data_IF_018368305874
#
_entry.id   IF_018368305874
#
_cell.length_a   1.000
_cell.length_b   1.000
_cell.length_c   1.000
_cell.angle_alpha   90.00
_cell.angle_beta   90.00
_cell.angle_gamma   90.00
#
_symmetry.space_group_name_H-M   'P 1'
#
loop_
_entity.id
_entity.type
_entity.pdbx_description
1 polymer ?
#
# COMPACT_ATOMS: atom_id res chain seq x y z
N UNK A 1 25.45 -50.58 -41.88
CA UNK A 1 26.52 -49.91 -41.03
C UNK A 1 26.63 -48.53 -40.86
N UNK A 2 26.31 -47.73 -40.57
CA UNK A 2 25.66 -47.54 -39.70
C UNK A 2 24.68 -46.29 -39.54
N UNK A 3 23.30 -46.51 -38.84
CA UNK A 3 22.64 -45.70 -37.71
C UNK A 3 21.91 -44.32 -37.55
N UNK A 4 21.50 -44.04 -38.06
CA UNK A 4 20.55 -42.27 -37.34
C UNK A 4 20.34 -42.15 -36.58
N UNK A 5 20.23 -41.05 -35.45
CA UNK A 5 19.29 -39.90 -35.51
C UNK A 5 19.31 -38.66 -34.91
N UNK A 6 18.01 -37.93 -35.11
CA UNK A 6 17.74 -36.79 -34.18
C UNK A 6 18.26 -35.92 -34.47
N UNK A 7 17.90 -34.87 -35.17
CA UNK A 7 16.84 -34.00 -34.89
C UNK A 7 16.14 -33.65 -33.07
N UNK A 8 16.88 -33.43 -32.19
CA UNK A 8 16.59 -33.08 -31.20
C UNK A 8 16.23 -31.67 -31.02
N UNK A 9 15.29 -31.59 -31.25
CA UNK A 9 13.97 -31.01 -30.70
C UNK A 9 14.66 -29.57 -30.09
N UNK A 10 15.37 -28.47 -30.48
CA UNK A 10 14.80 -26.96 -29.77
C UNK A 10 13.49 -26.63 -29.40
N UNK A 11 12.53 -27.50 -28.76
CA UNK A 11 11.43 -27.31 -28.24
C UNK A 11 12.17 -26.81 -26.96
N UNK A 12 13.00 -25.74 -26.78
CA UNK A 12 12.91 -24.94 -25.45
C UNK A 12 11.21 -24.20 -25.56
N UNK A 13 10.46 -25.13 -25.23
CA UNK A 13 8.96 -24.61 -25.21
C UNK A 13 9.31 -23.20 -24.13
N UNK A 14 9.14 -21.85 -24.49
CA UNK A 14 8.81 -20.73 -23.90
C UNK A 14 7.57 -20.83 -23.36
N UNK A 15 8.16 -21.30 -21.75
CA UNK A 15 7.27 -21.13 -21.00
C UNK A 15 7.23 -19.66 -20.55
N UNK A 16 6.37 -19.10 -21.67
CA UNK A 16 5.64 -17.89 -21.04
C UNK A 16 4.47 -18.06 -20.32
N UNK A 17 5.20 -18.19 -19.14
CA UNK A 17 3.98 -17.89 -18.18
C UNK A 17 4.27 -16.77 -18.40
N UNK A 18 2.47 -16.84 -18.69
CA UNK A 18 1.94 -15.61 -18.39
C UNK A 18 1.58 -15.26 -16.83
N UNK A 19 2.76 -14.71 -15.94
CA UNK A 19 2.05 -14.04 -14.99
C UNK A 19 1.51 -12.93 -14.98
N UNK A 20 -0.26 -13.97 -14.76
CA UNK A 20 -0.99 -12.60 -14.55
C UNK A 20 -0.58 -11.97 -13.22
N UNK A 21 -0.39 -10.65 -13.72
CA UNK A 21 0.01 -10.07 -12.55
C UNK A 21 -1.03 -9.70 -11.86
N UNK A 22 -0.85 -10.36 -10.58
CA UNK A 22 -2.06 -10.66 -9.31
C UNK A 22 -1.97 -9.07 -8.86
N UNK A 23 -3.19 -8.97 -8.60
CA UNK A 23 -3.46 -7.38 -8.03
C UNK A 23 -2.02 -7.56 -6.85
N UNK A 24 -1.43 -6.70 -6.38
CA UNK A 24 -0.60 -6.46 -5.78
C UNK A 24 -0.50 -5.22 -4.94
N UNK A 25 -0.73 -5.04 -4.16
CA UNK A 25 -1.11 -3.93 -2.73
C UNK A 25 0.20 -4.00 -2.64
N UNK A 26 1.52 -2.63 -2.80
CA UNK A 26 2.74 -2.46 -1.91
C UNK A 26 2.44 -1.63 -0.99
N UNK A 27 2.87 -1.56 -0.03
CA UNK A 27 2.98 -0.53 1.10
C UNK A 27 4.40 -0.16 2.01
N UNK A 28 4.53 1.02 2.99
CA UNK A 28 5.14 1.12 3.27
C UNK A 28 5.16 2.75 4.10
N UNK A 29 6.37 3.02 5.36
CA UNK A 29 5.92 4.06 5.83
C UNK A 29 6.66 5.83 5.35
N UNK A 30 5.97 6.79 5.86
CA UNK A 30 6.99 7.84 5.82
C UNK A 30 7.13 8.02 7.35
N UNK A 31 7.94 8.99 7.86
CA UNK A 31 8.42 9.27 9.11
C UNK A 31 9.04 10.89 8.98
N UNK A 32 8.85 11.53 9.82
CA UNK A 32 9.03 13.22 10.40
C UNK A 32 8.23 13.94 8.38
N UNK A 33 7.70 13.54 7.92
CA UNK A 33 7.41 14.38 6.45
C UNK A 33 6.78 16.09 7.04
N UNK A 34 7.71 16.20 7.02
CA UNK A 34 7.62 18.30 7.26
C UNK A 34 6.56 18.86 5.75
N UNK A 35 5.88 19.45 7.10
CA UNK A 35 4.86 20.48 6.14
C UNK A 35 5.29 21.46 5.14
N UNK A 36 4.57 20.85 3.85
CA UNK A 36 4.85 21.86 2.57
C UNK A 36 5.91 21.54 1.98
N UNK A 37 6.99 20.74 2.60
CA UNK A 37 8.37 20.64 2.24
C UNK A 37 8.60 19.82 1.12
N UNK A 38 8.19 19.09 0.20
CA UNK A 38 8.21 18.26 -0.58
C UNK A 38 6.69 17.56 -1.01
N UNK A 39 6.09 17.40 -2.32
CA UNK A 39 4.93 16.45 -2.71
C UNK A 39 5.44 15.29 -2.40
N UNK A 40 4.37 14.52 -1.96
CA UNK A 40 4.81 12.60 -1.44
C UNK A 40 3.97 12.14 -2.62
N UNK A 41 4.87 11.26 -2.84
CA UNK A 41 4.35 10.46 -4.73
C UNK A 41 4.69 8.92 -3.90
N UNK A 42 3.65 8.33 -3.78
CA UNK A 42 3.56 6.99 -3.85
C UNK A 42 3.22 6.05 -4.94
N UNK A 43 4.04 5.23 -5.26
CA UNK A 43 4.08 3.96 -6.68
C UNK A 43 4.66 2.99 -6.62
N UNK A 44 4.87 2.63 -7.85
CA UNK A 44 5.65 1.01 -8.36
C UNK A 44 6.47 1.67 -9.18
N UNK A 45 7.02 3.02 -9.42
CA UNK A 45 7.80 3.55 -10.35
C UNK A 45 7.55 3.46 -11.93
N UNK A 46 6.38 3.20 -11.86
CA UNK A 46 5.91 3.19 -13.70
C UNK A 46 4.20 4.05 -13.17
N UNK A 47 3.34 4.21 -12.46
CA UNK A 47 2.35 4.81 -11.88
C UNK A 47 2.28 5.41 -10.34
N UNK A 48 2.02 6.65 -10.08
CA UNK A 48 1.71 6.80 -8.83
C UNK A 48 0.75 7.93 -8.41
N UNK A 49 0.59 7.90 -7.55
CA UNK A 49 0.01 9.42 -6.79
C UNK A 49 0.39 10.19 -6.23
N UNK A 50 0.17 11.37 -5.97
CA UNK A 50 0.62 12.18 -5.18
C UNK A 50 -0.21 13.50 -3.98
N UNK A 51 0.46 13.64 -3.16
CA UNK A 51 -0.30 14.83 -2.56
C UNK A 51 0.81 15.50 -1.32
N UNK A 52 0.73 16.55 -1.12
CA UNK A 52 0.94 17.50 -0.17
C UNK A 52 -0.23 17.89 0.51
N UNK A 53 0.63 18.08 2.29
CA UNK A 53 -0.56 18.48 3.40
C UNK A 53 0.39 19.19 4.16
N UNK A 54 -0.63 19.99 5.01
CA UNK A 54 -0.84 21.14 6.12
C UNK A 54 -1.04 20.99 7.16
N UNK A 55 -0.37 21.52 8.27
CA UNK A 55 -1.20 21.22 9.89
C UNK A 55 -2.31 22.21 9.87
N UNK A 56 -2.77 21.56 10.73
CA UNK A 56 -4.42 22.30 10.56
C UNK A 56 -4.21 22.57 12.32
N UNK A 57 -3.75 21.62 13.38
CA UNK A 57 -3.94 21.41 14.58
C UNK A 57 -3.09 20.50 14.92
N UNK A 58 -2.28 20.65 16.28
CA UNK A 58 -1.47 20.00 16.90
C UNK A 58 -1.22 18.48 16.54
N UNK A 59 -3.04 17.71 16.13
CA UNK A 59 -2.85 16.60 15.84
C UNK A 59 -4.23 16.39 14.68
N UNK A 60 -4.00 17.44 13.69
CA UNK A 60 -4.80 17.52 12.46
C UNK A 60 -4.26 17.90 11.35
N UNK A 61 -4.36 17.19 9.91
CA UNK A 61 -4.06 18.19 9.42
C UNK A 61 -5.06 18.15 8.02
N UNK A 62 -4.89 18.52 6.91
CA UNK A 62 -5.40 19.01 5.27
C UNK A 62 -4.35 18.45 4.00
N UNK A 63 -4.87 18.11 3.54
CA UNK A 63 -4.00 17.03 2.26
C UNK A 63 -4.59 17.23 1.09
N UNK A 64 -3.89 17.89 0.29
CA UNK A 64 -3.82 18.82 -1.29
C UNK A 64 -4.01 17.84 -2.35
N UNK A 65 -4.70 18.42 -3.52
CA UNK A 65 -5.18 17.54 -5.15
C UNK A 65 -4.36 18.55 -5.18
N UNK A 66 -4.34 18.23 -7.11
CA UNK A 66 -3.90 19.08 -8.11
C UNK A 66 -4.49 20.71 -8.15
N UNK A 67 -5.96 20.50 -7.87
CA UNK A 67 -5.85 21.55 -7.63
C UNK A 67 -5.48 22.81 -6.83
N UNK A 68 -4.72 22.50 -5.93
CA UNK A 68 -3.96 23.22 -4.98
C UNK A 68 -2.91 24.14 -6.01
N UNK A 69 -2.02 23.48 -7.22
CA UNK A 69 -1.52 23.89 -7.87
C UNK A 69 0.17 23.47 -7.42
N UNK A 70 0.16 22.72 -6.44
CA UNK A 70 1.35 22.04 -6.24
C UNK A 70 1.44 20.76 -6.77
N UNK A 71 0.40 19.78 -6.36
CA UNK A 71 0.00 18.17 -6.71
C UNK A 71 0.00 18.58 -8.28
N UNK A 72 0.60 17.85 -9.42
CA UNK A 72 0.38 17.77 -10.70
C UNK A 72 -1.05 16.80 -10.92
N UNK A 73 -1.29 15.51 -10.44
CA UNK A 73 -1.95 14.60 -10.75
C UNK A 73 -3.05 14.06 -10.24
N UNK A 74 -2.95 14.45 -9.10
CA UNK A 74 -3.50 13.68 -8.39
C UNK A 74 -4.72 14.35 -7.25
N UNK A 75 -6.36 13.47 -7.22
CA UNK A 75 -7.45 14.47 -6.37
C UNK A 75 -7.24 13.61 -5.07
N UNK A 76 -7.62 14.06 -4.02
CA UNK A 76 -7.85 13.40 -2.86
C UNK A 76 -9.00 13.33 -2.20
N UNK A 77 -9.68 12.29 -1.40
CA UNK A 77 -10.50 11.85 -1.12
C UNK A 77 -10.64 11.45 0.89
N UNK A 78 -11.68 11.88 1.36
CA UNK A 78 -11.71 11.01 3.19
C UNK A 78 -12.28 10.11 2.67
N UNK A 79 -11.69 8.96 3.46
CA UNK A 79 -12.52 7.57 3.97
C UNK A 79 -12.69 7.45 4.93
N UNK A 80 -14.14 8.47 5.34
CA UNK A 80 -14.75 8.40 6.47
C UNK A 80 -14.89 7.11 7.10
N UNK A 81 -14.72 6.91 8.29
CA UNK A 81 -15.06 5.47 9.21
C UNK A 81 -14.40 4.37 8.71
N UNK A 82 -13.40 4.69 8.52
CA UNK A 82 -12.27 3.37 7.77
C UNK A 82 -11.25 3.40 8.95
N UNK A 83 -11.45 2.20 9.41
CA UNK A 83 -10.14 1.76 10.31
C UNK A 83 -8.98 0.68 10.34
N UNK A 84 -9.44 -0.20 9.01
CA UNK A 84 -8.31 -1.02 8.52
C UNK A 84 -8.38 -1.02 7.16
N UNK A 85 -7.28 -0.90 6.34
CA UNK A 85 -6.88 -1.12 5.19
C UNK A 85 -7.72 -1.37 4.27
N UNK A 86 -8.22 -3.04 4.66
CA UNK A 86 -9.03 -4.08 4.11
C UNK A 86 -10.25 -3.58 4.04
N UNK A 87 -10.60 -2.93 4.73
CA UNK A 87 -12.20 -2.30 4.34
C UNK A 87 -12.46 -1.59 3.22
N UNK A 88 -11.72 -1.23 2.74
CA UNK A 88 -11.35 -0.54 1.43
C UNK A 88 -11.62 -1.33 -0.04
N UNK A 89 -12.41 -1.82 0.29
CA UNK A 89 -12.80 -3.11 -1.14
C UNK A 89 -13.38 -1.86 -2.17
N UNK A 90 -13.35 -0.80 -2.64
CA UNK A 90 -13.62 -0.14 -4.07
C UNK A 90 -13.26 1.09 -3.65
N UNK A 91 -12.01 1.69 -3.60
CA UNK A 91 -11.51 3.56 -3.52
C UNK A 91 -12.56 4.21 -4.70
N UNK A 92 -13.00 3.59 -6.03
CA UNK A 92 -13.70 4.65 -6.79
C UNK A 92 -15.19 5.27 -6.08
N UNK A 93 -15.45 4.79 -5.24
CA UNK A 93 -16.83 5.61 -4.62
C UNK A 93 -16.93 6.63 -3.30
N UNK A 94 -15.56 6.86 -3.08
CA UNK A 94 -15.25 7.90 -2.40
C UNK A 94 -15.01 9.06 -3.63
N UNK A 95 -15.94 10.45 -2.64
CA UNK A 95 -16.02 11.95 -2.82
C UNK A 95 -14.85 12.34 -3.30
N UNK A 96 -13.56 12.66 -4.65
CA UNK A 96 -12.63 13.07 -5.07
C UNK A 96 -13.12 14.28 -4.66
N UNK A 97 -12.00 15.65 -4.36
CA UNK A 97 -11.83 16.60 -4.34
C UNK A 97 -10.51 17.17 -4.89
N UNK A 98 -10.40 18.13 -5.92
CA UNK A 98 -9.07 18.48 -6.83
C UNK A 98 -8.52 19.67 -5.05
N UNK A 99 -9.49 19.89 -4.60
CA UNK A 99 -8.72 21.17 -3.89
C UNK A 99 -8.26 20.40 -2.88
N UNK A 100 -8.51 19.99 -1.54
CA UNK A 100 -8.21 19.59 -0.05
C UNK A 100 -9.15 18.84 0.36
N UNK A 101 -8.93 17.84 1.06
CA UNK A 101 -9.72 17.59 2.24
C UNK A 101 -9.00 17.71 3.93
N UNK A 102 -10.13 17.55 4.70
CA UNK A 102 -9.77 18.10 5.60
C UNK A 102 -10.24 19.08 6.85
N UNK A 103 -9.81 19.29 8.24
CA UNK A 103 -8.98 18.51 8.66
C UNK A 103 -9.43 17.22 9.56
N UNK A 104 -7.99 15.85 9.14
CA UNK A 104 -8.54 15.02 9.29
C UNK A 104 -7.45 14.94 10.47
N UNK A 105 -8.11 13.57 11.83
CA UNK A 105 -7.49 13.40 12.47
C UNK A 105 -6.25 12.35 12.46
N UNK A 106 -5.04 12.15 13.39
CA UNK A 106 -4.18 11.59 13.59
C UNK A 106 -5.08 10.24 14.56
N UNK A 107 -4.08 9.26 15.00
CA UNK A 107 -4.33 8.34 15.54
C UNK A 107 -4.95 9.15 16.89
N UNK A 108 -4.54 10.09 17.73
CA UNK A 108 -4.73 10.63 19.13
C UNK A 108 -5.86 11.37 18.79
N UNK A 109 -6.64 11.58 18.04
CA UNK A 109 -7.56 12.63 18.38
C UNK A 109 -8.95 12.37 17.35
N UNK A 110 -8.40 10.77 17.20
CA UNK A 110 -9.65 9.58 16.43
C UNK A 110 -10.08 9.05 17.47
N UNK A 111 -11.49 8.58 17.77
CA UNK A 111 -12.25 7.86 18.56
C UNK A 111 -11.62 6.84 18.50
N UNK A 112 -11.61 6.12 17.19
CA UNK A 112 -10.98 4.50 16.99
C UNK A 112 -9.27 4.07 17.64
N UNK A 113 -8.88 5.53 18.06
CA UNK A 113 -7.59 5.22 17.96
C UNK A 113 -6.88 5.09 16.73
N UNK A 114 -7.02 4.83 15.52
CA UNK A 114 -6.71 4.86 14.27
C UNK A 114 -6.83 6.07 13.53
N UNK A 115 -5.76 6.60 13.49
CA UNK A 115 -5.63 7.74 12.30
C UNK A 115 -6.64 7.94 10.84
N UNK A 116 -7.03 9.21 10.71
CA UNK A 116 -7.86 8.98 8.99
C UNK A 116 -6.99 8.61 7.81
N UNK A 117 -8.05 8.32 7.21
CA UNK A 117 -7.32 7.47 5.70
C UNK A 117 -7.55 8.50 4.58
N UNK A 118 -6.47 8.73 4.14
CA UNK A 118 -6.90 9.90 2.81
C UNK A 118 -6.53 8.87 1.57
N UNK A 119 -7.64 8.75 0.70
CA UNK A 119 -7.33 8.15 -0.82
C UNK A 119 -6.96 9.23 -1.99
N UNK A 120 -5.94 9.08 -2.69
CA UNK A 120 -5.34 9.34 -3.94
C UNK A 120 -5.95 8.76 -4.73
N UNK A 121 -6.26 9.44 -6.25
CA UNK A 121 -6.29 9.22 -7.18
C UNK A 121 -5.49 9.92 -8.25
N UNK A 122 -4.74 9.42 -9.03
CA UNK A 122 -4.11 10.20 -10.28
C UNK A 122 -5.32 9.94 -10.83
N UNK A 123 -5.55 11.51 -11.67
CA UNK A 123 -6.23 11.32 -12.79
C UNK A 123 -6.31 10.76 -14.67
N UNK A 124 -5.00 10.68 -14.76
CA UNK A 124 -4.57 10.36 -16.06
C UNK A 124 -4.23 8.88 -15.82
N UNK A 125 -4.08 8.38 -15.23
CA UNK A 125 -3.92 6.84 -15.34
C UNK A 125 -4.84 5.97 -14.17
N UNK A 126 -5.98 6.57 -13.69
CA UNK A 126 -6.28 5.99 -12.72
C UNK A 126 -6.27 4.92 -11.68
N UNK A 127 -5.03 5.36 -11.15
CA UNK A 127 -4.55 4.43 -10.22
C UNK A 127 -5.02 5.03 -8.71
N UNK A 128 -4.66 4.18 -7.56
CA UNK A 128 -5.14 4.93 -6.62
C UNK A 128 -4.15 4.82 -5.21
N UNK A 129 -4.10 5.34 -4.49
CA UNK A 129 -3.28 4.54 -3.39
C UNK A 129 -4.04 5.53 -1.85
N UNK A 130 -3.36 4.81 -0.63
CA UNK A 130 -3.89 5.29 0.26
C UNK A 130 -2.91 5.59 1.24
N UNK A 131 -3.06 6.74 2.00
CA UNK A 131 -2.16 7.15 3.30
C UNK A 131 -3.17 7.46 4.86
N UNK A 132 -2.55 6.68 5.91
CA UNK A 132 -2.91 6.30 6.94
C UNK A 132 -2.21 7.71 7.77
N UNK A 133 -2.95 8.52 8.41
CA UNK A 133 -2.18 9.53 9.22
C UNK A 133 -1.51 8.92 10.65
N UNK A 134 -0.86 8.57 10.77
CA UNK A 134 -0.10 8.00 11.72
C UNK A 134 0.19 8.38 13.23
N UNK A 135 0.35 9.55 12.90
CA UNK A 135 0.92 10.68 14.14
C UNK A 135 1.24 12.27 13.18
N UNK A 136 0.45 12.88 13.87
CA UNK A 136 1.04 14.67 13.46
C UNK A 136 1.40 15.28 14.72
N UNK A 137 2.91 15.76 14.55
CA UNK A 137 3.40 16.46 15.83
C UNK A 137 3.77 17.72 15.17
N UNK A 138 4.62 18.57 16.36
CA UNK A 138 5.27 20.07 15.76
C UNK A 138 3.80 21.04 16.30
N UNK A 139 4.49 22.25 15.98
CA UNK A 139 3.70 23.26 15.56
C UNK A 139 3.84 24.28 14.46
N UNK A 140 3.31 24.63 13.69
CA UNK A 140 3.48 25.71 12.79
C UNK A 140 4.54 26.48 12.85
N UNK A 141 5.38 26.80 11.35
CA UNK A 141 5.18 26.01 10.66
C UNK A 141 6.31 24.56 10.45
N UNK A 142 6.28 23.98 11.31
CA UNK A 142 7.44 22.75 11.88
C UNK A 142 6.33 21.76 11.98
N UNK A 143 5.27 21.37 11.24
CA UNK A 143 4.74 20.97 11.55
C UNK A 143 5.18 19.11 10.56
N UNK A 144 5.33 18.05 11.56
CA UNK A 144 5.52 16.80 11.21
C UNK A 144 4.48 15.63 10.74
N UNK A 145 4.63 14.74 9.83
CA UNK A 145 3.94 13.87 9.67
C UNK A 145 4.37 12.24 9.51
N UNK A 146 4.03 11.33 10.25
CA UNK A 146 4.19 10.24 9.95
C UNK A 146 2.68 9.43 9.58
N UNK A 147 3.52 8.43 8.49
CA UNK A 147 1.97 7.94 8.03
C UNK A 147 2.85 6.79 7.59
N UNK A 148 1.61 5.64 7.13
CA UNK A 148 1.94 4.26 6.61
C UNK A 148 0.72 4.54 5.49
N UNK A 149 1.60 4.08 4.07
CA UNK A 149 0.52 4.12 2.71
C UNK A 149 0.78 2.87 2.21
N UNK A 150 -0.48 2.73 1.02
CA UNK A 150 -0.60 1.57 0.26
C UNK A 150 -0.93 2.34 -0.81
N UNK A 151 -0.46 1.19 -2.15
CA UNK A 151 -1.05 1.49 -3.85
C UNK A 151 -1.18 0.43 -3.85
N UNK A 152 -2.31 0.30 -4.98
CA UNK A 152 -2.82 -1.20 -5.77
C UNK A 152 -2.11 -0.52 -7.42
N UNK A 153 -1.43 -1.74 -7.27
CA UNK A 153 -0.21 -1.41 -8.95
C UNK A 153 -1.10 -2.15 -10.08
N UNK A 154 -1.90 -3.40 -9.81
CA UNK A 154 -3.61 -3.33 -11.30
C UNK A 154 -3.92 -2.29 -11.52
N UNK A 155 -4.28 -1.16 -10.75
CA UNK A 155 -4.76 0.10 -10.75
C UNK A 155 -6.67 -0.41 -10.46
N UNK A 156 -6.90 -1.12 -9.62
CA UNK A 156 -8.15 -1.23 -9.16
C UNK A 156 -8.75 -0.64 -8.02
N UNK A 157 -9.62 -0.49 -7.33
CA UNK A 157 -9.64 0.67 -6.21
C UNK A 157 -9.51 -0.37 -4.64
N UNK A 158 -9.56 -1.59 -5.30
CA UNK A 158 -10.01 -2.96 -4.14
C UNK A 158 -8.25 -3.06 -3.34
N UNK A 159 -8.22 -2.69 -1.79
CA UNK A 159 -6.96 -2.33 -1.35
C UNK A 159 -7.59 -4.07 -0.17
N UNK A 160 -8.55 -4.50 -0.21
CA UNK A 160 -9.00 -5.71 0.50
C UNK A 160 -7.90 -6.94 0.19
N UNK A 161 -7.10 -6.99 -0.59
CA UNK A 161 -6.63 -8.50 -0.96
C UNK A 161 -5.21 -8.14 -0.30
N UNK A 162 -4.98 -7.17 0.83
CA UNK A 162 -3.55 -7.11 0.77
C UNK A 162 -3.25 -9.00 1.64
N UNK A 163 -2.19 -9.50 1.19
CA UNK A 163 -1.76 -10.74 1.78
C UNK A 163 -0.96 -10.59 2.86
N UNK A 164 -1.61 -10.98 3.82
CA UNK A 164 -1.42 -10.81 5.36
C UNK A 164 0.76 -11.40 5.01
N UNK A 165 1.66 -10.50 4.71
CA UNK A 165 2.54 -10.94 4.64
C UNK A 165 3.65 -11.95 5.77
N UNK A 166 3.28 -11.22 6.93
CA UNK A 166 3.95 -12.39 7.95
C UNK A 166 3.64 -13.54 8.26
N UNK A 167 2.27 -13.49 8.05
CA UNK A 167 1.36 -14.94 8.20
C UNK A 167 2.10 -15.87 7.65
N UNK A 168 2.03 -15.93 6.38
CA UNK A 168 2.37 -16.89 5.54
C UNK A 168 3.81 -17.35 5.55
N UNK A 169 4.74 -16.45 5.83
CA UNK A 169 5.98 -16.51 6.21
C UNK A 169 6.00 -17.57 7.57
N UNK A 170 4.88 -17.27 8.71
CA UNK A 170 5.12 -17.78 9.73
C UNK A 170 4.49 -18.99 9.43
N UNK A 171 3.38 -19.03 9.12
CA UNK A 171 2.99 -20.41 8.77
C UNK A 171 4.19 -21.22 8.03
N UNK A 172 4.62 -20.86 6.88
CA UNK A 172 5.42 -21.56 6.15
C UNK A 172 6.73 -22.61 7.16
N UNK A 173 7.63 -21.32 7.88
CA UNK A 173 8.75 -22.13 8.97
C UNK A 173 7.70 -22.67 9.84
N UNK A 174 6.43 -22.40 10.55
CA UNK A 174 6.32 -22.86 11.70
C UNK A 174 5.57 -24.75 10.86
N UNK A 175 5.25 -25.17 10.05
CA UNK A 175 4.89 -26.47 9.49
C UNK A 175 6.38 -27.00 9.28
N UNK A 176 7.60 -26.53 8.61
CA UNK A 176 9.04 -27.03 8.35
C UNK A 176 9.33 -27.35 9.89
N UNK A 177 9.09 -26.12 11.21
CA UNK A 177 9.41 -26.45 12.77
C UNK A 177 8.85 -27.86 13.24
N UNK A 178 7.26 -27.87 12.27
CA UNK A 178 6.96 -29.04 12.98
C UNK A 178 6.84 -30.33 12.55
N UNK A 179 7.16 -30.73 11.47
CA UNK A 179 8.14 -31.81 10.36
C UNK A 179 9.26 -32.32 11.83
N UNK A 180 10.22 -31.00 11.97
CA UNK A 180 10.96 -31.63 12.72
C UNK A 180 10.81 -32.29 14.08
N UNK A 181 10.05 -31.95 14.88
CA UNK A 181 9.84 -32.68 16.06
C UNK A 181 9.21 -34.04 15.65
N UNK A 182 8.05 -34.32 15.18
CA UNK A 182 8.05 -35.94 14.18
C UNK A 182 8.98 -36.49 14.13
N UNK A 183 9.28 -35.85 13.87
CA UNK A 183 11.00 -37.37 13.34
C UNK A 183 11.92 -37.77 14.56
N UNK A 184 11.68 -36.83 15.67
CA UNK A 184 12.97 -37.68 17.55
C UNK A 184 11.92 -38.61 17.74
N UNK A 185 10.61 -38.72 17.81
CA UNK A 185 9.68 -39.71 18.76
C UNK A 185 10.23 -41.21 18.00
N UNK A 186 10.55 -41.25 17.22
CA UNK A 186 10.73 -42.22 16.17
C UNK A 186 11.98 -43.07 16.88
N UNK A 187 13.20 -42.70 17.27
CA UNK A 187 14.71 -43.27 17.67
C UNK A 187 14.57 -43.88 19.05
N UNK A 188 13.68 -43.82 20.05
CA UNK A 188 13.68 -44.45 21.05
C UNK A 188 12.89 -45.69 21.60
N UNK A 189 12.92 -46.94 21.04
CA UNK A 189 11.90 -48.22 21.28
C UNK A 189 13.52 -48.96 20.66
N UNK A 190 13.86 -48.88 22.18
CA UNK A 190 14.86 -50.35 22.59
C UNK A 190 15.02 -50.56 24.43
#
# INVERSE_FOLDING_TARGET
MKNVPALIATFLFLILATVSAQAAVISGTITDWAEFSSTLTIGDGTNSVQTIWSQNTWDKGSFYGYGSGIVQTSEVAYANGITDIAQITDASVFSFESGSVGPLCDADCDPSGVGNFVVMRDINTGFYGVLRIDDIAGIFPDGTLDGTWWFQTDGTGNFSVVPIPAAAWLFGSALIGLAGIKRKRASCSR
#
